data_IF_292086556719
#
_entry.id   IF_292086556719
#
_cell.length_a   1.000
_cell.length_b   1.000
_cell.length_c   1.000
_cell.angle_alpha   90.00
_cell.angle_beta   90.00
_cell.angle_gamma   90.00
#
_symmetry.space_group_name_H-M   'P 1'
#
loop_
_entity.id
_entity.type
_entity.pdbx_description
1 polymer ?
#
# COMPACT_ATOMS: atom_id res chain seq x y z
N UNK A 1 35.93 21.18 -27.94
CA UNK A 1 35.21 20.85 -27.27
C UNK A 1 34.68 19.41 -28.17
N UNK A 2 34.66 18.06 -28.02
CA UNK A 2 34.58 17.15 -28.59
C UNK A 2 32.54 17.12 -28.24
N UNK A 3 32.26 17.24 -29.83
CA UNK A 3 30.53 17.41 -29.50
C UNK A 3 30.08 15.90 -28.81
N UNK A 4 29.30 15.98 -28.13
CA UNK A 4 28.31 14.40 -27.25
C UNK A 4 27.79 13.59 -28.39
N UNK A 5 28.08 12.82 -27.98
CA UNK A 5 27.63 11.45 -28.50
C UNK A 5 26.00 11.44 -28.96
N UNK A 6 25.49 12.31 -28.21
CA UNK A 6 24.21 12.23 -27.56
C UNK A 6 23.65 13.09 -28.63
N UNK A 7 24.59 14.05 -28.94
CA UNK A 7 23.59 15.12 -30.06
C UNK A 7 22.80 14.72 -31.53
N UNK A 8 23.26 13.90 -31.75
CA UNK A 8 22.46 13.32 -32.69
C UNK A 8 21.13 13.07 -32.61
N UNK A 9 21.02 12.24 -31.45
CA UNK A 9 19.98 11.35 -31.15
C UNK A 9 18.67 12.36 -30.59
N UNK A 10 19.01 13.85 -29.83
CA UNK A 10 18.28 14.83 -29.11
C UNK A 10 17.09 15.13 -30.26
N UNK A 11 17.36 15.33 -31.05
CA UNK A 11 16.61 16.07 -32.07
C UNK A 11 15.85 15.05 -33.17
N UNK A 12 15.80 13.54 -32.66
CA UNK A 12 15.10 12.62 -33.03
C UNK A 12 13.37 13.13 -33.18
N UNK A 13 13.53 12.85 -34.61
CA UNK A 13 11.20 12.93 -34.89
C UNK A 13 10.84 11.75 -33.80
N UNK A 14 10.23 12.02 -32.96
CA UNK A 14 9.61 10.73 -32.00
C UNK A 14 8.21 10.65 -32.60
N UNK A 15 7.63 9.30 -32.85
CA UNK A 15 6.44 8.93 -33.17
C UNK A 15 5.59 9.11 -31.75
N UNK A 16 5.67 9.36 -30.98
CA UNK A 16 4.89 9.86 -29.67
C UNK A 16 4.37 11.50 -29.83
N UNK A 17 3.43 11.59 -29.71
CA UNK A 17 2.70 12.83 -29.75
C UNK A 17 2.02 13.72 -28.39
N UNK A 18 2.36 12.48 -27.49
CA UNK A 18 2.32 12.87 -26.08
C UNK A 18 3.49 12.57 -25.38
N UNK A 19 3.70 12.70 -23.89
CA UNK A 19 4.43 11.67 -23.24
C UNK A 19 4.40 10.60 -23.25
N UNK A 20 5.61 10.22 -23.33
CA UNK A 20 6.03 8.46 -23.19
C UNK A 20 5.38 8.01 -21.99
N UNK A 21 5.61 8.58 -21.04
CA UNK A 21 5.33 8.58 -19.40
C UNK A 21 3.98 7.56 -19.34
N UNK A 22 3.02 8.54 -20.14
CA UNK A 22 1.79 7.44 -20.16
C UNK A 22 1.91 5.64 -20.27
N UNK A 23 2.44 5.12 -20.94
CA UNK A 23 2.92 4.01 -21.33
C UNK A 23 4.06 3.57 -20.68
N UNK A 24 4.53 3.83 -19.15
CA UNK A 24 5.35 3.02 -18.29
C UNK A 24 4.29 1.93 -17.66
N UNK A 25 4.59 1.09 -17.06
CA UNK A 25 4.03 0.02 -16.07
C UNK A 25 3.21 0.95 -14.74
N UNK A 26 4.24 1.83 -14.53
CA UNK A 26 4.02 2.94 -13.39
C UNK A 26 3.09 4.28 -13.42
N UNK A 27 2.42 4.07 -14.62
CA UNK A 27 1.54 5.12 -15.21
C UNK A 27 0.07 4.60 -14.60
N UNK A 28 -0.31 5.66 -13.54
CA UNK A 28 -2.19 5.35 -13.24
C UNK A 28 -2.90 6.13 -13.76
N UNK A 29 -3.56 5.88 -15.05
CA UNK A 29 -4.59 6.43 -15.81
C UNK A 29 -5.88 7.30 -14.89
N UNK A 30 -6.16 8.26 -15.27
CA UNK A 30 -7.51 8.53 -14.70
C UNK A 30 -8.82 7.69 -14.49
N UNK A 31 -9.19 6.80 -15.43
CA UNK A 31 -10.33 5.93 -15.27
C UNK A 31 -9.43 4.48 -15.83
N UNK A 32 -10.00 3.38 -15.17
CA UNK A 32 -9.46 2.12 -15.52
C UNK A 32 -11.19 1.28 -16.24
N UNK A 33 -10.60 1.47 -17.30
CA UNK A 33 -12.01 0.72 -17.89
C UNK A 33 -12.09 -0.86 -17.97
N UNK A 34 -13.15 -1.27 -17.59
CA UNK A 34 -13.74 -2.52 -17.03
C UNK A 34 -13.47 -2.96 -15.71
N UNK A 35 -13.12 -2.09 -14.94
CA UNK A 35 -12.81 -2.28 -13.50
C UNK A 35 -13.51 -1.70 -12.63
N UNK A 36 -14.38 -0.50 -13.16
CA UNK A 36 -15.43 -0.05 -12.67
C UNK A 36 -16.02 -0.52 -11.66
N UNK A 37 -16.77 -1.87 -11.99
CA UNK A 37 -17.80 -3.06 -10.92
C UNK A 37 -16.74 -3.03 -9.45
N UNK A 38 -15.37 -3.38 -9.87
CA UNK A 38 -14.39 -3.88 -8.79
C UNK A 38 -13.73 -2.55 -7.87
N UNK A 39 -13.79 -1.30 -8.48
CA UNK A 39 -13.60 -0.14 -7.86
C UNK A 39 -15.01 0.00 -7.19
N UNK A 40 -16.11 -0.09 -7.48
CA UNK A 40 -17.36 0.20 -6.62
C UNK A 40 -17.35 -0.89 -5.51
N UNK A 41 -17.05 -1.82 -6.45
CA UNK A 41 -16.89 -3.00 -4.76
C UNK A 41 -16.05 -2.17 -3.69
N UNK A 42 -15.06 -2.03 -3.68
CA UNK A 42 -13.81 -1.53 -3.10
C UNK A 42 -14.09 -0.42 -2.37
N UNK A 43 -14.62 0.57 -3.03
CA UNK A 43 -14.75 2.13 -2.56
C UNK A 43 -16.46 1.85 -1.85
N UNK A 44 -17.04 0.74 -1.66
CA UNK A 44 -18.51 0.92 -0.64
C UNK A 44 -17.79 0.29 0.54
N UNK A 45 -16.71 -0.78 0.20
CA UNK A 45 -16.04 -1.16 1.49
C UNK A 45 -15.56 -0.43 2.66
N UNK A 46 -15.29 0.71 1.81
CA UNK A 46 -13.98 1.16 2.32
C UNK A 46 -14.27 3.09 2.85
N UNK A 47 -15.54 3.02 1.82
CA UNK A 47 -16.48 4.84 2.28
C UNK A 47 -16.57 4.81 3.70
N UNK A 48 -16.98 3.72 4.30
CA UNK A 48 -16.97 4.35 6.14
C UNK A 48 -15.69 4.77 6.80
N UNK A 49 -14.60 4.23 6.09
CA UNK A 49 -13.40 5.37 6.67
C UNK A 49 -13.34 6.71 6.41
N UNK A 50 -14.30 7.40 5.27
CA UNK A 50 -14.70 8.79 5.59
C UNK A 50 -15.47 9.08 6.50
N UNK A 51 -15.57 8.13 7.22
CA UNK A 51 -17.15 8.42 8.67
C UNK A 51 -16.01 8.40 9.72
N UNK A 52 -14.98 8.37 10.18
CA UNK A 52 -14.05 7.88 11.32
C UNK A 52 -14.45 6.50 11.49
N UNK A 53 -14.98 5.48 11.33
CA UNK A 53 -15.56 3.94 11.45
C UNK A 53 -14.13 2.98 10.47
N UNK A 54 -14.19 1.68 11.12
CA UNK A 54 -12.91 1.28 10.24
C UNK A 54 -13.94 0.44 9.77
N UNK A 55 -13.16 0.40 8.01
CA UNK A 55 -13.61 -0.99 7.01
C UNK A 55 -13.42 -2.01 7.50
N UNK A 56 -14.10 -2.71 6.70
CA UNK A 56 -13.52 -4.50 6.98
C UNK A 56 -12.30 -4.57 6.43
N UNK A 57 -11.22 -5.52 6.32
CA UNK A 57 -10.78 -5.64 5.65
C UNK A 57 -11.24 -6.74 4.72
N UNK A 58 -10.02 -6.39 3.29
CA UNK A 58 -10.63 -6.82 2.22
C UNK A 58 -9.05 -7.50 1.46
N UNK A 59 -9.19 -9.24 1.19
CA UNK A 59 -8.51 -9.49 0.38
C UNK A 59 -8.57 -9.72 -0.86
N UNK A 60 -8.30 -9.50 -1.92
CA UNK A 60 -8.03 -9.64 -3.22
C UNK A 60 -6.68 -10.68 -4.11
N UNK A 61 -7.50 -10.95 -4.75
CA UNK A 61 -6.62 -12.47 -4.97
C UNK A 61 -6.76 -12.51 -6.79
N UNK A 62 -6.18 -13.08 -7.92
CA UNK A 62 -6.07 -13.21 -9.26
C UNK A 62 -5.17 -13.13 -9.78
N UNK A 63 -4.90 -13.62 -11.26
CA UNK A 63 -3.71 -13.89 -11.59
C UNK A 63 -3.19 -12.30 -12.10
N UNK A 64 -1.45 -12.07 -12.26
CA UNK A 64 -0.69 -11.14 -12.35
C UNK A 64 -1.23 -10.49 -13.65
N UNK A 65 -0.86 -9.37 -13.76
CA UNK A 65 -1.24 -8.52 -14.95
C UNK A 65 -2.70 -8.45 -15.38
N UNK A 66 -3.46 -8.54 -14.60
CA UNK A 66 -5.09 -8.30 -13.95
C UNK A 66 -5.47 -7.03 -13.72
N UNK A 67 -4.45 -6.13 -13.25
CA UNK A 67 -4.85 -4.84 -12.77
C UNK A 67 -5.52 -4.70 -11.27
N UNK A 68 -5.27 -5.43 -10.24
CA UNK A 68 -5.27 -5.64 -8.76
C UNK A 68 -4.74 -4.47 -7.98
N UNK A 69 -3.50 -4.41 -8.97
CA UNK A 69 -2.57 -2.71 -7.79
C UNK A 69 -3.05 -1.61 -8.39
N UNK A 70 -3.66 -1.93 -9.69
CA UNK A 70 -3.87 -0.46 -10.02
C UNK A 70 -5.10 0.08 -9.68
N UNK A 71 -6.36 -1.02 -9.50
CA UNK A 71 -7.57 -0.85 -8.63
C UNK A 71 -7.15 -0.08 -7.79
N UNK A 72 -6.04 -0.59 -6.71
CA UNK A 72 -6.25 -0.20 -5.17
C UNK A 72 -5.43 0.71 -4.99
N UNK A 73 -4.12 1.15 -6.21
CA UNK A 73 -3.56 3.17 -6.27
C UNK A 73 -4.56 3.63 -6.74
N UNK A 74 -5.57 2.88 -7.60
CA UNK A 74 -6.77 4.50 -7.93
C UNK A 74 -7.00 4.93 -6.80
N UNK A 75 -8.12 3.64 -5.74
CA UNK A 75 -8.60 4.13 -4.45
C UNK A 75 -7.70 4.88 -3.71
N UNK A 76 -6.63 4.94 -3.41
CA UNK A 76 -5.83 5.59 -2.47
C UNK A 76 -6.17 7.04 -3.43
N UNK A 77 -5.42 6.97 -4.21
CA UNK A 77 -5.86 8.78 -5.13
C UNK A 77 -7.58 9.43 -5.20
N UNK A 78 -8.42 8.45 -5.42
CA UNK A 78 -9.85 8.07 -4.47
C UNK A 78 -9.94 8.96 -3.14
N UNK A 79 -9.26 8.48 -2.40
CA UNK A 79 -9.43 8.34 -0.69
C UNK A 79 -8.80 10.19 -0.74
N UNK A 80 -7.61 10.59 -1.28
CA UNK A 80 -6.78 11.75 -0.78
C UNK A 80 -7.77 13.03 -1.98
N UNK A 81 -9.06 12.49 -2.94
CA UNK A 81 -9.58 13.89 -3.29
C UNK A 81 -11.19 13.86 -2.20
N UNK A 82 -11.64 12.87 -1.52
CA UNK A 82 -12.38 12.85 -1.08
C UNK A 82 -12.32 13.06 0.58
N UNK A 83 -11.44 12.69 0.82
CA UNK A 83 -10.87 13.10 2.25
C UNK A 83 -10.42 14.32 2.79
N UNK A 84 -11.45 15.34 2.88
CA UNK A 84 -10.61 16.61 3.32
C UNK A 84 -10.27 16.80 4.67
N UNK A 85 -11.03 16.48 5.25
CA UNK A 85 -10.69 16.50 7.17
C UNK A 85 -8.96 15.58 6.76
N UNK A 86 -8.53 14.90 5.86
CA UNK A 86 -7.25 14.35 6.45
C UNK A 86 -7.76 13.08 7.26
N UNK A 87 -8.62 12.53 7.42
CA UNK A 87 -9.05 11.79 9.16
C UNK A 87 -8.16 10.23 8.40
N UNK A 88 -8.14 10.25 7.07
CA UNK A 88 -8.08 8.79 6.39
C UNK A 88 -7.14 8.95 6.09
N UNK A 89 -5.74 7.83 6.54
CA UNK A 89 -4.35 7.49 6.10
C UNK A 89 -4.04 6.45 5.70
N UNK A 90 -3.72 6.21 3.81
CA UNK A 90 -3.60 5.34 3.08
C UNK A 90 -2.72 4.94 2.99
N UNK A 91 -1.87 3.76 3.02
CA UNK A 91 -0.35 3.17 3.12
C UNK A 91 -0.35 2.26 1.60
N UNK A 92 0.32 2.50 0.93
CA UNK A 92 0.75 1.09 -0.39
C UNK A 92 1.81 0.67 0.11
N UNK A 93 2.41 -0.57 0.38
CA UNK A 93 3.73 -1.41 0.47
C UNK A 93 3.29 -2.54 -0.20
N UNK A 94 4.50 -2.82 -1.43
CA UNK A 94 4.97 -3.76 -2.05
C UNK A 94 5.77 -4.56 -1.29
N UNK A 95 5.22 -6.35 -1.24
CA UNK A 95 5.92 -6.91 -0.47
C UNK A 95 7.02 -7.54 -1.36
N UNK A 96 7.00 -7.98 -2.68
CA UNK A 96 8.02 -8.29 -3.24
C UNK A 96 9.73 -7.31 -2.57
N UNK A 97 9.49 -5.94 -2.56
CA UNK A 97 9.98 -4.99 -2.11
C UNK A 97 10.50 -5.21 -0.96
N UNK A 98 9.14 -5.10 0.09
CA UNK A 98 9.05 -5.44 1.48
C UNK A 98 8.86 -6.53 1.74
N UNK A 99 10.26 -7.34 2.58
CA UNK A 99 10.01 -8.80 2.30
C UNK A 99 9.87 -9.47 3.87
N UNK A 100 10.33 -8.74 5.00
CA UNK A 100 10.75 -9.38 6.03
C UNK A 100 9.32 -8.39 7.13
N UNK A 101 9.11 -9.16 8.34
CA UNK A 101 7.95 -8.56 8.99
C UNK A 101 8.68 -7.14 9.78
N UNK A 102 9.36 -7.20 9.98
CA UNK A 102 10.33 -6.10 10.52
C UNK A 102 10.56 -4.59 9.66
N UNK A 103 10.57 -4.98 8.23
CA UNK A 103 10.21 -3.99 7.02
C UNK A 103 9.00 -3.36 6.95
N UNK A 104 8.52 -4.24 6.91
CA UNK A 104 6.63 -4.08 6.72
C UNK A 104 6.14 -3.44 8.08
N UNK A 105 6.43 -3.65 9.49
CA UNK A 105 6.00 -3.17 10.35
C UNK A 105 6.51 -1.44 10.46
N UNK A 106 7.83 -1.40 10.34
CA UNK A 106 8.97 -0.59 9.96
C UNK A 106 8.98 0.41 9.04
N UNK A 107 8.35 -0.01 8.02
CA UNK A 107 7.64 0.93 6.86
C UNK A 107 6.21 1.62 7.50
N UNK A 108 5.31 0.88 7.73
CA UNK A 108 3.94 1.51 8.10
C UNK A 108 4.32 2.63 9.48
N UNK A 109 5.11 2.19 10.46
CA UNK A 109 4.90 3.12 11.62
C UNK A 109 6.38 4.18 11.25
N UNK A 110 6.80 4.28 10.11
CA UNK A 110 7.88 5.82 9.70
C UNK A 110 7.18 6.17 9.02
N UNK A 111 5.53 6.04 8.06
CA UNK A 111 5.00 6.45 7.97
C UNK A 111 4.58 7.95 8.54
N UNK A 112 4.19 7.76 9.59
CA UNK A 112 3.89 8.64 10.89
C UNK A 112 4.91 8.84 12.00
N UNK A 113 6.27 9.06 11.08
CA UNK A 113 7.15 9.68 12.16
C UNK A 113 8.06 10.69 11.09
N UNK A 114 7.65 11.90 11.04
CA UNK A 114 8.28 12.68 10.58
C UNK A 114 9.68 13.12 10.46
N UNK A 115 10.16 12.93 12.03
CA UNK A 115 11.42 13.25 12.37
C UNK A 115 12.23 12.20 11.89
N UNK A 116 13.49 12.36 10.94
CA UNK A 116 14.04 11.28 10.70
C UNK A 116 14.99 10.45 11.72
N UNK A 117 15.66 11.59 13.06
CA UNK A 117 16.02 10.53 13.85
C UNK A 117 15.12 10.05 14.68
N UNK A 118 14.04 10.13 15.04
CA UNK A 118 13.00 9.57 15.54
C UNK A 118 12.34 8.19 14.67
N UNK A 119 12.97 7.66 13.76
CA UNK A 119 12.64 6.77 12.55
C UNK A 119 13.00 5.25 13.60
N UNK A 120 11.63 4.70 13.27
CA UNK A 120 12.26 3.60 13.47
C UNK A 120 13.55 2.79 12.15
N UNK A 121 15.00 2.14 13.01
CA UNK A 121 15.70 1.87 12.57
C UNK A 121 15.80 0.84 11.60
N UNK A 122 16.51 0.54 10.42
CA UNK A 122 16.46 -0.51 9.57
C UNK A 122 16.74 -1.97 10.28
N UNK A 123 17.47 -1.87 11.33
CA UNK A 123 17.89 -3.02 11.88
C UNK A 123 18.52 -2.60 13.68
N UNK A 124 18.10 -4.12 14.59
CA UNK A 124 19.20 -3.41 16.01
C UNK A 124 17.70 -3.62 16.89
N UNK A 125 16.50 -3.81 16.38
CA UNK A 125 15.36 -3.30 17.27
C UNK A 125 14.87 -5.02 17.29
N UNK A 126 14.44 -5.41 18.39
CA UNK A 126 13.58 -6.67 18.28
C UNK A 126 12.54 -6.34 17.53
N UNK A 127 11.50 -7.19 16.55
CA UNK A 127 10.13 -7.04 16.03
C UNK A 127 8.87 -6.60 17.07
N UNK A 128 8.99 -7.21 17.99
CA UNK A 128 7.99 -6.33 19.27
C UNK A 128 8.34 -5.17 19.71
N UNK A 129 9.44 -4.89 19.95
CA UNK A 129 9.80 -3.34 19.96
C UNK A 129 9.04 -2.37 18.92
N UNK A 130 9.56 -2.98 17.73
CA UNK A 130 9.38 -2.34 15.98
C UNK A 130 7.60 -1.92 16.09
N UNK A 131 6.92 -3.17 16.82
CA UNK A 131 5.22 -3.35 16.38
C UNK A 131 5.24 -2.53 17.98
N UNK A 132 5.57 -2.17 18.88
CA UNK A 132 5.30 -1.43 19.84
C UNK A 132 5.67 -0.29 19.78
N UNK A 133 6.20 0.61 18.77
CA UNK A 133 6.68 1.48 18.86
C UNK A 133 5.70 2.12 17.28
N UNK A 134 5.11 1.06 16.71
CA UNK A 134 4.09 1.68 15.51
C UNK A 134 2.63 1.43 15.86
N UNK A 135 2.43 0.87 16.99
CA UNK A 135 0.81 1.42 17.73
C UNK A 135 1.53 2.51 18.42
N UNK A 136 2.26 2.75 19.11
CA UNK A 136 2.47 4.03 19.85
C UNK A 136 2.35 5.58 18.80
N UNK A 137 2.85 5.14 17.76
CA UNK A 137 2.70 6.05 16.93
C UNK A 137 1.41 6.09 16.05
N UNK A 138 0.77 4.89 15.38
CA UNK A 138 -0.69 4.59 15.09
C UNK A 138 -1.91 5.40 15.96
N UNK A 139 -1.96 5.11 17.29
CA UNK A 139 -2.69 5.83 18.30
C UNK A 139 -2.76 6.83 19.01
N UNK A 140 -1.41 7.88 18.77
CA UNK A 140 -1.21 9.44 18.52
C UNK A 140 -2.68 10.02 18.41
N UNK A 141 -3.47 9.72 17.78
CA UNK A 141 -4.44 10.59 17.10
C UNK A 141 -6.00 9.82 16.79
N UNK A 142 -7.05 9.92 16.61
CA UNK A 142 -8.10 10.03 16.03
C UNK A 142 -8.12 9.57 14.60
N UNK A 143 -7.67 8.49 13.84
CA UNK A 143 -7.47 8.61 12.33
C UNK A 143 -8.27 7.36 11.63
N UNK A 144 -8.51 6.80 11.05
CA UNK A 144 -8.19 5.37 9.96
C UNK A 144 -7.36 5.63 9.58
N UNK A 145 -6.78 4.22 9.64
CA UNK A 145 -5.27 3.84 8.21
C UNK A 145 -5.82 2.50 7.66
N UNK A 146 -5.71 2.75 6.08
CA UNK A 146 -5.96 1.71 5.49
C UNK A 146 -4.63 1.09 4.98
N UNK A 147 -3.97 0.05 5.23
CA UNK A 147 -2.36 -0.46 4.57
C UNK A 147 -3.06 -1.51 3.84
N UNK A 148 -2.37 -0.59 2.45
CA UNK A 148 -2.76 -2.29 1.23
C UNK A 148 -0.87 -2.86 1.20
N UNK A 149 -1.32 -4.08 1.12
CA UNK A 149 -0.05 -5.11 0.94
C UNK A 149 -0.49 -5.86 0.01
N UNK A 150 0.51 -5.58 -1.49
CA UNK A 150 0.45 -5.79 -2.63
C UNK A 150 1.20 -6.84 -2.75
N UNK A 151 1.14 -7.95 -2.99
CA UNK A 151 2.00 -9.32 -3.45
C UNK A 151 2.34 -9.99 -2.12
N UNK A 152 0.83 -10.34 -1.55
CA UNK A 152 1.26 -10.51 0.05
C UNK A 152 1.41 -12.26 0.19
N UNK A 153 1.20 -13.14 -0.74
CA UNK A 153 2.30 -14.02 -1.19
C UNK A 153 3.64 -14.39 -0.93
N UNK A 154 3.99 -12.98 -1.20
CA UNK A 154 5.99 -13.44 -1.21
C UNK A 154 5.86 -13.05 0.35
N UNK A 155 5.33 -12.72 1.06
CA UNK A 155 6.16 -12.20 2.30
C UNK A 155 5.55 -13.49 3.26
N UNK A 156 4.50 -13.78 3.02
CA UNK A 156 3.91 -15.49 3.30
C UNK A 156 4.55 -16.69 3.14
N UNK A 157 4.82 -16.48 1.64
CA UNK A 157 5.77 -18.09 1.46
C UNK A 157 7.46 -17.96 2.22
N UNK A 158 8.06 -16.52 2.44
CA UNK A 158 8.76 -16.29 2.85
C UNK A 158 8.99 -16.32 4.51
N UNK A 159 7.97 -15.64 5.00
CA UNK A 159 8.22 -15.68 6.59
C UNK A 159 7.18 -16.46 7.32
N UNK A 160 6.18 -17.29 6.94
CA UNK A 160 5.07 -17.32 7.82
C UNK A 160 3.83 -16.73 7.37
N UNK A 161 2.80 -16.64 8.24
CA UNK A 161 1.89 -15.65 8.14
C UNK A 161 1.44 -14.91 8.87
N UNK A 162 2.60 -15.37 10.32
CA UNK A 162 2.65 -14.66 11.47
C UNK A 162 2.50 -13.17 11.91
N UNK A 163 3.38 -12.70 10.52
CA UNK A 163 3.31 -11.44 10.42
C UNK A 163 1.13 -10.57 10.03
N UNK A 164 1.03 -11.27 9.05
CA UNK A 164 -0.20 -10.76 8.44
C UNK A 164 -1.41 -11.21 10.11
N UNK A 165 -1.24 -12.29 10.56
CA UNK A 165 -2.20 -12.38 11.87
C UNK A 165 -1.58 -11.32 12.89
N UNK A 166 -0.51 -10.73 13.29
CA UNK A 166 -0.88 -9.56 14.07
C UNK A 166 -1.12 -8.48 13.65
N UNK A 167 -1.10 -7.66 12.02
CA UNK A 167 -1.68 -7.26 11.42
C UNK A 167 -3.34 -6.80 11.36
N UNK A 168 -3.80 -8.05 11.15
CA UNK A 168 -5.03 -7.99 11.41
C UNK A 168 -6.02 -8.19 13.00
N UNK A 169 -4.75 -8.36 13.80
CA UNK A 169 -5.43 -8.03 15.34
C UNK A 169 -4.67 -6.93 15.43
N UNK A 170 -4.01 -6.34 14.98
CA UNK A 170 -3.43 -4.72 15.89
C UNK A 170 -4.50 -4.11 16.21
N UNK A 171 -6.22 -3.93 15.77
CA UNK A 171 -6.65 -2.65 16.09
C UNK A 171 -7.36 -3.40 17.83
N UNK A 172 -7.13 -4.50 18.66
CA UNK A 172 -6.80 -4.80 19.44
C UNK A 172 -6.52 -3.95 20.06
N UNK A 173 -5.37 -3.88 19.94
CA UNK A 173 -4.22 -3.34 20.67
C UNK A 173 -4.40 -1.30 20.64
N UNK A 174 -5.31 -0.95 20.05
CA UNK A 174 -5.57 0.49 19.34
C UNK A 174 -6.74 1.53 20.13
N UNK A 175 -6.91 2.32 20.35
CA UNK A 175 -7.61 3.08 21.33
C UNK A 175 -8.63 3.59 21.01
N UNK A 176 -7.81 4.79 19.93
CA UNK A 176 -7.77 6.00 19.50
C UNK A 176 -8.17 5.48 17.34
N UNK A 177 -7.52 5.11 17.11
CA UNK A 177 -6.95 4.90 15.52
C UNK A 177 -7.84 3.43 15.40
N UNK A 178 -8.20 3.56 14.01
CA UNK A 178 -8.56 2.69 13.01
C UNK A 178 -7.91 2.08 12.33
N UNK A 179 -7.47 0.21 11.70
CA UNK A 179 -6.30 0.16 10.86
C UNK A 179 -7.87 -0.84 9.94
N UNK A 180 -7.47 -0.52 8.77
CA UNK A 180 -8.25 -1.51 7.64
C UNK A 180 -7.22 -2.77 7.05
N UNK A 181 -7.09 -3.70 6.66
CA UNK A 181 -5.98 -4.35 5.62
C UNK A 181 -6.58 -3.92 4.48
N UNK A 182 -5.81 -4.02 3.30
CA UNK A 182 -6.70 -4.47 2.21
C UNK A 182 -4.79 -5.23 1.71
N UNK A 183 -4.86 -7.09 1.19
CA UNK A 183 -4.26 -7.93 0.87
C UNK A 183 -4.40 -8.13 -0.36
N UNK A 184 -3.26 -8.15 -0.96
CA UNK A 184 -3.71 -8.24 -2.81
C UNK A 184 -2.59 -9.64 -3.30
N UNK A 185 -3.09 -10.58 -3.11
CA UNK A 185 -2.18 -12.20 -3.98
C UNK A 185 -2.83 -12.35 -5.90
N UNK A 186 -1.26 -12.87 -6.01
CA UNK A 186 -1.14 -13.84 -7.09
C UNK A 186 -2.11 -14.99 -6.89
N UNK A 187 -1.71 -15.59 -6.05
CA UNK A 187 -1.96 -16.78 -5.62
C UNK A 187 -3.75 -17.21 -5.58
N UNK A 188 -4.35 -18.18 -6.14
CA UNK A 188 -5.60 -18.11 -5.87
C UNK A 188 -6.23 -18.97 -4.33
N UNK A 189 -5.00 -19.72 -4.37
CA UNK A 189 -5.07 -20.61 -3.26
C UNK A 189 -4.56 -20.19 -1.84
N UNK A 190 -4.14 -18.78 -1.77
CA UNK A 190 -3.82 -17.87 -0.72
C UNK A 190 -4.51 -18.08 0.69
N UNK A 191 -5.50 -18.05 0.50
CA UNK A 191 -6.34 -18.25 1.76
C UNK A 191 -6.57 -19.77 2.46
N UNK A 192 -5.42 -21.09 1.75
CA UNK A 192 -5.34 -22.09 2.53
C UNK A 192 -3.35 -21.97 3.16
N UNK A 193 -3.12 -20.58 3.07
CA UNK A 193 -1.53 -20.45 3.87
C UNK A 193 -2.21 -19.80 5.16
N UNK A 194 -3.23 -19.30 5.26
CA UNK A 194 -3.80 -18.54 6.69
C UNK A 194 -4.35 -19.82 7.45
N UNK A 195 -4.35 -20.40 7.62
CA UNK A 195 -4.74 -21.62 8.46
C UNK A 195 -3.48 -21.77 9.75
#
# INVERSE_FOLDING_TARGET
>A
MEESIFQPYLSTRTIFKMDREILRPSYLPDRLPHRESHIGQLAQILVTALKGERPSNVLIFGKTGTGKTAVVKYIENEFRKADGARMVQYLYLNCEIVDTPYGVLQSIGNKFIENFHQRIPFTGLSTDRVYSLLLEKLDEEKRVVIVALDEIDKLVQKNGDDILYQLLKINDDLSKARVSLIGISNELTFTEYLD
#
